data_IF_889844974469
#
_entry.id   IF_889844974469
#
_cell.length_a   1.000
_cell.length_b   1.000
_cell.length_c   1.000
_cell.angle_alpha   90.00
_cell.angle_beta   90.00
_cell.angle_gamma   90.00
#
_symmetry.space_group_name_H-M   'P 1'
#
loop_
_entity.id
_entity.type
_entity.pdbx_description
1 polymer ?
#
# COMPACT_ATOMS: atom_id res chain seq x y z
N UNK A 1 -12.94 -10.01 17.10
CA UNK A 1 -11.84 -9.73 18.19
C UNK A 1 -11.06 -8.67 17.85
N UNK A 2 -11.16 -7.53 18.52
CA UNK A 2 -10.04 -6.26 18.33
C UNK A 2 -9.30 -6.93 19.67
N UNK A 3 -7.83 -7.37 18.80
CA UNK A 3 -7.02 -6.93 19.79
C UNK A 3 -6.71 -6.07 20.42
N UNK A 4 -7.13 -5.37 22.11
CA UNK A 4 -6.54 -4.44 22.82
C UNK A 4 -5.52 -4.20 23.38
N UNK A 5 -4.34 -4.18 22.61
CA UNK A 5 -3.11 -4.32 23.10
C UNK A 5 -1.75 -3.46 21.92
N UNK A 6 -1.11 -3.08 23.58
CA UNK A 6 -0.05 -2.50 22.71
C UNK A 6 1.22 -3.72 21.32
N UNK A 7 1.05 -3.23 20.35
CA UNK A 7 1.86 -3.98 19.42
C UNK A 7 3.34 -3.56 19.01
N UNK A 8 3.99 -4.32 18.66
CA UNK A 8 5.45 -3.79 17.87
C UNK A 8 5.31 -2.87 16.76
N UNK A 9 6.05 -1.81 16.47
CA UNK A 9 5.70 -0.71 15.72
C UNK A 9 6.88 -0.56 14.89
N UNK A 10 7.58 -1.54 14.48
CA UNK A 10 9.37 -1.57 13.61
C UNK A 10 8.70 -1.61 11.86
N UNK A 11 7.52 -2.56 11.76
CA UNK A 11 7.33 -2.65 10.05
C UNK A 11 5.56 -2.34 10.20
N UNK A 12 4.95 -1.46 9.55
CA UNK A 12 3.37 -1.19 9.47
C UNK A 12 3.22 -1.51 7.78
N UNK A 13 1.77 -1.65 8.16
CA UNK A 13 1.27 -2.05 7.00
C UNK A 13 0.63 -0.88 5.97
N UNK A 14 0.95 -0.77 4.49
CA UNK A 14 0.71 0.79 4.21
C UNK A 14 -0.76 1.11 4.36
N UNK A 15 -1.87 0.25 4.62
CA UNK A 15 -3.28 0.87 5.04
C UNK A 15 -3.22 1.72 6.07
N UNK A 16 -2.47 1.39 7.74
CA UNK A 16 -2.31 1.89 8.60
C UNK A 16 -1.39 2.76 8.56
N UNK A 17 -0.64 2.80 7.70
CA UNK A 17 0.13 4.36 7.27
C UNK A 17 -0.71 5.23 6.17
N UNK A 18 -1.63 5.43 6.05
CA UNK A 18 -2.70 6.22 4.90
C UNK A 18 -2.70 7.33 5.89
N UNK A 19 -2.63 8.59 5.87
CA UNK A 19 -2.70 10.12 6.03
C UNK A 19 -1.44 10.15 6.71
N UNK A 20 -0.80 9.66 6.69
CA UNK A 20 0.69 9.92 7.55
C UNK A 20 1.57 10.16 6.68
N UNK A 21 2.58 10.80 6.84
CA UNK A 21 3.82 11.13 5.86
C UNK A 21 5.13 11.26 6.68
N UNK A 22 6.17 10.32 6.22
CA UNK A 22 7.53 9.96 6.81
C UNK A 22 8.66 10.68 6.33
N UNK A 23 9.65 11.10 7.06
CA UNK A 23 11.09 11.59 6.26
C UNK A 23 11.89 10.52 5.64
N UNK A 24 11.13 9.41 6.00
CA UNK A 24 12.62 8.23 5.51
C UNK A 24 11.86 7.18 5.07
N UNK A 25 11.39 6.78 4.32
CA UNK A 25 10.27 5.34 4.01
C UNK A 25 11.10 4.07 3.28
N UNK A 26 10.96 2.94 4.13
CA UNK A 26 11.73 1.62 3.52
C UNK A 26 10.58 1.01 3.22
N UNK A 27 10.37 0.50 1.76
CA UNK A 27 9.26 0.04 1.02
C UNK A 27 9.61 -1.44 0.96
N UNK A 28 9.15 -2.11 1.05
CA UNK A 28 9.09 -3.56 1.27
C UNK A 28 8.73 -4.48 -0.33
N UNK A 29 9.51 -4.68 -0.95
CA UNK A 29 8.76 -5.22 -2.72
C UNK A 29 8.65 -6.81 -2.60
N UNK A 30 7.16 -7.46 -2.56
CA UNK A 30 7.43 -9.11 -1.92
C UNK A 30 5.99 -9.79 -3.60
N UNK A 31 6.52 -10.89 -3.55
CA UNK A 31 5.40 -11.11 -4.71
C UNK A 31 4.18 -11.50 -4.17
N UNK A 32 3.74 -10.75 -3.58
CA UNK A 32 2.09 -10.54 -3.32
C UNK A 32 1.02 -9.42 -4.27
N UNK A 33 -0.18 -9.90 -4.47
CA UNK A 33 -1.41 -9.60 -4.43
C UNK A 33 -1.55 -8.43 -4.14
N UNK A 34 -1.22 -7.91 -2.82
CA UNK A 34 -1.38 -6.33 -2.57
C UNK A 34 -0.22 -5.10 -3.12
N UNK A 35 0.99 -5.88 -3.46
CA UNK A 35 1.78 -5.48 -4.13
C UNK A 35 1.73 -4.97 -5.74
N UNK A 36 1.05 -4.02 -5.44
CA UNK A 36 0.52 -3.69 -6.90
C UNK A 36 1.32 -2.03 -6.97
N UNK A 37 1.07 -1.54 -8.61
CA UNK A 37 1.81 -0.21 -9.08
C UNK A 37 1.16 0.90 -7.94
N UNK A 38 -0.08 0.64 -7.94
CA UNK A 38 -1.05 1.76 -6.85
C UNK A 38 -0.34 1.85 -5.69
N UNK A 39 -0.10 0.29 -4.82
CA UNK A 39 0.31 0.37 -3.97
C UNK A 39 2.24 0.64 -3.50
N UNK A 40 2.73 0.65 -4.39
CA UNK A 40 4.12 1.23 -4.32
C UNK A 40 4.00 2.69 -5.04
N UNK A 41 3.10 3.47 -5.93
CA UNK A 41 2.84 4.67 -5.99
C UNK A 41 2.61 5.26 -4.44
N UNK A 42 1.24 4.71 -3.61
CA UNK A 42 0.96 4.83 -2.24
C UNK A 42 2.88 5.14 -1.61
N UNK A 43 2.96 4.03 -1.95
CA UNK A 43 4.25 4.16 -0.26
C UNK A 43 5.28 5.04 -0.98
N UNK A 44 5.93 5.47 -2.00
CA UNK A 44 6.48 6.58 -2.94
C UNK A 44 6.25 7.78 -1.89
N UNK A 45 4.56 8.24 -2.10
CA UNK A 45 4.32 9.19 -2.08
C UNK A 45 4.12 10.03 -0.61
N UNK A 46 4.33 8.69 0.40
CA UNK A 46 4.82 8.79 2.12
C UNK A 46 5.83 8.64 2.44
N UNK A 47 6.77 9.08 1.37
CA UNK A 47 8.16 9.84 2.04
C UNK A 47 8.57 11.40 1.68
N UNK A 48 8.91 11.77 2.49
CA UNK A 48 8.96 13.08 2.21
C UNK A 48 11.15 13.38 1.92
N UNK A 49 11.64 12.90 2.40
CA UNK A 49 12.93 13.54 1.84
C UNK A 49 13.75 12.30 1.14
N UNK A 50 13.98 10.99 1.59
CA UNK A 50 14.39 9.55 0.97
C UNK A 50 13.32 8.52 1.15
N UNK A 51 13.41 7.70 -0.08
CA UNK A 51 13.04 6.80 -0.43
C UNK A 51 13.77 4.97 -0.41
N UNK A 52 13.97 4.29 0.50
CA UNK A 52 14.27 3.09 -0.09
C UNK A 52 13.93 1.37 -0.57
N UNK A 53 13.95 1.20 -1.58
CA UNK A 53 13.56 -0.18 -2.17
C UNK A 53 13.74 -1.23 -1.02
N UNK A 54 13.00 -1.83 -0.43
CA UNK A 54 13.73 -3.56 -0.56
C UNK A 54 13.34 -4.43 -0.98
N UNK A 55 13.87 -5.23 -1.85
CA UNK A 55 13.39 -5.98 -2.76
C UNK A 55 13.43 -7.44 -2.25
N UNK A 56 12.29 -8.01 -2.25
CA UNK A 56 12.47 -9.74 -1.83
C UNK A 56 12.38 -10.15 -3.23
N UNK A 57 11.10 -9.60 -4.39
CA UNK A 57 10.71 -9.62 -5.57
C UNK A 57 11.03 -8.80 -7.05
N UNK A 58 11.45 -8.88 -7.76
CA UNK A 58 11.51 -8.13 -9.16
C UNK A 58 10.44 -7.04 -9.14
N UNK A 59 10.97 -5.95 -9.08
CA UNK A 59 10.22 -4.71 -9.12
C UNK A 59 9.57 -4.73 -10.58
N UNK A 60 9.71 -5.55 -11.71
CA UNK A 60 9.65 -4.94 -12.78
C UNK A 60 8.14 -6.17 -12.93
N UNK A 61 8.21 -7.27 -12.08
CA UNK A 61 6.93 -8.17 -12.07
C UNK A 61 6.01 -7.41 -11.06
N UNK A 62 6.49 -7.15 -10.21
CA UNK A 62 5.06 -6.00 -9.72
C UNK A 62 4.11 -4.90 -10.24
N UNK A 63 5.04 -4.21 -11.13
CA UNK A 63 4.71 -3.31 -11.99
C UNK A 63 3.99 -3.61 -13.25
N UNK A 64 3.93 -4.91 -13.43
CA UNK A 64 2.79 -5.56 -14.57
C UNK A 64 2.23 -6.07 -14.19
N UNK A 65 1.58 -6.52 -13.20
CA UNK A 65 0.90 -7.25 -12.26
C UNK A 65 -0.72 -6.01 -12.95
N UNK A 66 -1.57 -7.37 -13.44
CA UNK A 66 -2.73 -6.56 -13.94
C UNK A 66 -3.20 -6.45 -12.65
N UNK A 67 -3.99 -5.25 -12.26
CA UNK A 67 -5.24 -5.32 -10.56
C UNK A 67 -6.66 -5.57 -11.49
N UNK A 68 -6.95 -6.33 -10.53
CA UNK A 68 -8.03 -6.27 -10.63
C UNK A 68 -9.17 -5.63 -10.80
N UNK A 69 -10.30 -5.41 -12.05
CA UNK A 69 -10.94 -4.38 -11.97
C UNK A 69 -12.55 -4.46 -10.78
N UNK A 70 -12.23 -3.20 -9.99
CA UNK A 70 -12.52 -3.07 -8.63
C UNK A 70 -14.10 -3.26 -9.42
N UNK A 71 -14.88 -4.06 -8.66
CA UNK A 71 -16.28 -3.99 -8.94
C UNK A 71 -17.01 -3.16 -8.26
N UNK A 72 -16.97 -1.62 -8.66
CA UNK A 72 -17.88 -0.96 -7.90
C UNK A 72 -19.68 -1.00 -7.74
N UNK A 73 -19.80 -1.31 -6.65
CA UNK A 73 -21.51 -1.34 -6.78
C UNK A 73 -21.65 0.39 -6.53
N UNK A 74 -21.52 1.06 -7.81
CA UNK A 74 -22.10 2.31 -7.16
C UNK A 74 -23.74 2.32 -7.08
N UNK A 75 -24.71 1.94 -5.94
CA UNK A 75 -25.81 1.90 -6.13
C UNK A 75 -26.19 3.61 -5.25
N UNK A 76 -25.96 4.33 -6.84
CA UNK A 76 -26.21 5.96 -6.29
C UNK A 76 -28.12 6.32 -7.13
N UNK A 77 -28.92 5.63 -5.80
CA UNK A 77 -30.34 6.20 -6.56
C UNK A 77 -30.61 7.33 -6.88
N UNK A 78 -30.81 7.53 -8.00
CA UNK A 78 -31.07 8.23 -9.06
C UNK A 78 -32.82 8.95 -8.54
N UNK A 79 -32.32 9.74 -7.39
CA UNK A 79 -33.86 10.30 -6.86
C UNK A 79 -34.28 11.01 -8.20
N UNK A 80 -35.70 10.30 -8.24
CA UNK A 80 -36.26 10.76 -9.60
C UNK A 80 -37.44 11.84 -9.37
#
# INVERSE_FOLDING_TARGET
MIESGLKLGYAVTGHKAQGAGFDRVIAVIEDSPLCTKNWLYTAITRAKKDIRLAEMSNVEQVTKKLVSKRITQRLVPLIA
#
